data_IF_001144743658
#
_entry.id   IF_001144743658
#
_cell.length_a   1.000
_cell.length_b   1.000
_cell.length_c   1.000
_cell.angle_alpha   90.00
_cell.angle_beta   90.00
_cell.angle_gamma   90.00
#
_symmetry.space_group_name_H-M   'P 1'
#
loop_
_entity.id
_entity.type
_entity.pdbx_description
1 polymer ?
#
# COMPACT_ATOMS: atom_id res chain seq x y z
N UNK A 1 -65.47 16.35 -15.47
CA UNK A 1 -64.72 17.06 -15.07
C UNK A 1 -63.29 16.07 -14.21
N UNK A 2 -62.44 15.55 -15.27
CA UNK A 2 -61.36 14.68 -14.64
C UNK A 2 -60.71 15.73 -14.01
N UNK A 3 -60.08 15.22 -12.72
CA UNK A 3 -59.05 15.80 -11.86
C UNK A 3 -57.87 14.90 -12.08
N UNK A 4 -57.12 15.69 -12.79
CA UNK A 4 -55.24 14.87 -12.69
C UNK A 4 -54.81 15.08 -11.77
N UNK A 5 -54.35 14.16 -10.83
CA UNK A 5 -53.78 14.04 -9.71
C UNK A 5 -52.34 14.02 -10.25
N UNK A 6 -51.30 15.16 -9.73
CA UNK A 6 -49.88 15.44 -10.32
C UNK A 6 -48.88 14.34 -9.05
N UNK A 7 -48.34 13.25 -9.30
CA UNK A 7 -47.27 12.43 -8.56
C UNK A 7 -45.89 13.17 -8.75
N UNK A 8 -45.85 13.95 -8.02
CA UNK A 8 -44.19 14.92 -7.74
C UNK A 8 -43.52 13.27 -6.96
N UNK A 9 -42.57 13.02 -8.03
CA UNK A 9 -41.15 11.68 -7.49
C UNK A 9 -39.92 12.93 -6.72
N UNK A 10 -40.09 12.48 -5.55
CA UNK A 10 -38.95 13.25 -4.66
C UNK A 10 -37.47 12.49 -5.01
N UNK A 11 -36.73 13.07 -5.80
CA UNK A 11 -35.45 12.25 -6.24
C UNK A 11 -34.48 12.84 -4.95
N UNK A 12 -34.19 12.01 -4.56
CA UNK A 12 -33.55 12.05 -3.39
C UNK A 12 -31.68 11.43 -3.71
N UNK A 13 -31.14 12.52 -4.05
CA UNK A 13 -29.87 12.55 -4.45
C UNK A 13 -28.82 12.18 -3.44
N UNK A 14 -28.32 10.59 -3.25
CA UNK A 14 -27.42 10.13 -2.20
C UNK A 14 -26.41 11.06 -2.65
N UNK A 15 -25.73 12.38 -2.21
CA UNK A 15 -24.15 12.44 -2.50
C UNK A 15 -23.61 11.03 -1.71
N UNK A 16 -23.42 9.88 -2.80
CA UNK A 16 -22.52 8.74 -2.37
C UNK A 16 -20.33 9.92 -2.52
N UNK A 17 -20.59 10.11 -1.09
CA UNK A 17 -18.98 10.82 -0.86
C UNK A 17 -18.42 9.31 -1.81
N UNK A 18 -17.57 9.76 -3.14
CA UNK A 18 -16.17 8.48 -3.72
C UNK A 18 -15.48 8.54 -2.71
N UNK A 19 -15.16 7.81 -1.82
CA UNK A 19 -14.39 7.29 -1.17
C UNK A 19 -13.48 6.91 -2.47
N UNK A 20 -11.95 7.31 -2.77
CA UNK A 20 -11.14 6.73 -3.66
C UNK A 20 -10.85 5.12 -3.27
N UNK A 21 -11.49 4.47 -3.72
CA UNK A 21 -11.38 2.55 -3.45
C UNK A 21 -9.92 2.83 -3.84
N UNK A 22 -8.99 1.94 -2.84
CA UNK A 22 -7.97 1.46 -2.99
C UNK A 22 -7.38 0.82 -4.43
N UNK A 23 -6.59 0.88 -5.21
CA UNK A 23 -6.64 0.61 -6.38
C UNK A 23 -5.95 -0.49 -6.29
N UNK A 24 -6.26 -2.05 -6.07
CA UNK A 24 -5.56 -3.17 -6.39
C UNK A 24 -5.12 -3.76 -7.19
N UNK A 25 -5.89 -3.50 -8.61
CA UNK A 25 -5.79 -3.88 -9.64
C UNK A 25 -5.65 -2.51 -10.91
N UNK A 26 -4.54 -2.51 -11.89
CA UNK A 26 -4.12 -1.40 -12.43
C UNK A 26 -5.03 -1.80 -13.53
N UNK A 27 -5.82 -0.56 -14.69
CA UNK A 27 -6.19 -0.67 -15.78
C UNK A 27 -5.25 -0.85 -16.70
N UNK A 28 -6.00 -1.44 -17.97
CA UNK A 28 -5.24 -2.22 -18.90
C UNK A 28 -4.31 -1.28 -19.55
N UNK A 29 -4.81 0.32 -20.02
CA UNK A 29 -4.39 1.47 -20.08
C UNK A 29 -3.30 2.06 -19.40
N UNK A 30 -2.91 1.08 -17.98
CA UNK A 30 -1.73 1.95 -17.33
C UNK A 30 -0.51 0.91 -17.97
N UNK A 31 -0.69 -0.06 -18.30
CA UNK A 31 0.61 -1.30 -18.73
C UNK A 31 0.98 -0.68 -20.48
N UNK A 32 -0.17 -0.37 -20.78
CA UNK A 32 0.05 0.52 -22.74
C UNK A 32 1.08 1.79 -22.87
N UNK A 33 1.24 2.62 -21.21
CA UNK A 33 1.52 3.47 -21.14
C UNK A 33 2.88 3.12 -20.03
N UNK A 34 3.05 2.35 -20.05
CA UNK A 34 4.40 2.03 -19.07
C UNK A 34 4.40 0.37 -18.89
N UNK A 35 4.96 -0.11 -20.11
CA UNK A 35 4.94 -1.60 -20.35
C UNK A 35 5.66 -2.35 -19.32
N UNK A 36 6.72 -1.75 -18.69
CA UNK A 36 7.53 -2.09 -17.19
C UNK A 36 6.84 -2.67 -15.86
N UNK A 37 5.55 -2.22 -16.17
CA UNK A 37 4.25 -2.84 -15.11
C UNK A 37 4.01 -4.17 -15.07
N UNK A 38 4.32 -4.62 -16.47
CA UNK A 38 3.86 -6.28 -16.46
C UNK A 38 5.02 -7.18 -16.02
N UNK A 39 6.28 -6.42 -15.85
CA UNK A 39 7.17 -7.38 -15.40
C UNK A 39 7.32 -6.87 -13.88
N UNK A 40 6.34 -5.90 -13.15
CA UNK A 40 6.36 -5.46 -12.21
C UNK A 40 5.65 -5.95 -10.79
N UNK A 41 6.06 -6.26 -9.75
CA UNK A 41 4.95 -6.96 -8.47
C UNK A 41 5.62 -6.62 -7.27
N UNK A 42 4.38 -6.30 -6.41
CA UNK A 42 4.86 -5.95 -4.96
C UNK A 42 4.39 -4.40 -4.59
N UNK A 43 4.29 -3.47 -6.22
CA UNK A 43 4.12 -1.76 -5.76
C UNK A 43 2.81 -1.56 -4.92
N UNK A 44 2.77 -0.86 -4.55
CA UNK A 44 1.62 0.24 -4.17
C UNK A 44 1.11 1.30 -5.03
N UNK A 45 0.00 1.86 -4.84
CA UNK A 45 -0.78 2.54 -5.89
C UNK A 45 -1.58 3.43 -5.07
N UNK A 46 -1.48 4.52 -5.76
CA UNK A 46 -2.52 6.09 -5.14
C UNK A 46 -2.67 6.55 -6.55
N UNK A 47 -4.45 6.38 -6.52
CA UNK A 47 -4.87 7.45 -7.67
C UNK A 47 -5.50 8.62 -7.35
N UNK A 48 -4.75 10.00 -8.19
CA UNK A 48 -5.75 11.16 -8.14
C UNK A 48 -5.93 11.70 -9.07
N UNK A 49 -7.72 11.93 -9.40
CA UNK A 49 -8.30 12.59 -10.83
C UNK A 49 -7.66 11.47 -11.62
N UNK A 50 -7.44 11.93 -12.58
CA UNK A 50 -6.93 11.20 -14.26
C UNK A 50 -5.17 10.31 -13.76
N UNK A 51 -5.04 11.24 -12.66
CA UNK A 51 -3.18 10.10 -12.23
C UNK A 51 -3.06 8.99 -11.29
N UNK A 52 -2.22 7.90 -12.02
CA UNK A 52 -1.78 7.07 -11.12
C UNK A 52 -0.07 6.97 -10.32
N UNK A 53 -0.55 6.76 -8.95
CA UNK A 53 1.47 6.96 -8.53
C UNK A 53 1.27 5.93 -7.99
N UNK A 54 2.81 5.15 -8.83
CA UNK A 54 3.00 3.61 -8.12
C UNK A 54 4.07 4.00 -7.47
N UNK A 55 4.27 2.90 -6.77
CA UNK A 55 5.58 3.78 -5.16
C UNK A 55 6.02 1.92 -5.23
N UNK A 56 7.15 1.88 -4.95
CA UNK A 56 8.72 0.54 -5.22
C UNK A 56 7.61 -0.95 -5.92
N UNK A 57 7.75 -1.80 -5.47
CA UNK A 57 7.67 -3.09 -6.05
C UNK A 57 8.88 -3.53 -6.66
N UNK A 58 9.24 -4.85 -7.00
CA UNK A 58 10.10 -5.29 -7.76
C UNK A 58 10.14 -5.36 -9.53
N UNK A 59 10.89 -5.14 -9.82
CA UNK A 59 10.71 -5.37 -11.18
C UNK A 59 11.62 -6.68 -11.56
N UNK A 60 11.09 -7.61 -12.40
CA UNK A 60 11.33 -9.12 -12.58
C UNK A 60 12.34 -9.17 -14.26
N UNK A 61 13.51 -9.13 -14.36
CA UNK A 61 14.18 -9.40 -15.12
C UNK A 61 14.53 -10.81 -15.87
N UNK A 62 13.45 -10.85 -17.19
CA UNK A 62 13.66 -12.03 -17.31
C UNK A 62 14.73 -12.26 -19.20
N UNK A 63 15.45 -11.39 -18.43
CA UNK A 63 17.24 -11.48 -19.70
C UNK A 63 17.75 -13.28 -19.23
N UNK A 64 17.58 -13.70 -18.22
CA UNK A 64 18.31 -15.07 -18.83
C UNK A 64 16.71 -15.84 -17.69
N UNK A 65 16.17 -16.82 -18.51
CA UNK A 65 15.08 -17.63 -17.67
C UNK A 65 15.31 -18.35 -16.82
N UNK A 66 16.76 -19.08 -16.63
CA UNK A 66 16.64 -19.31 -15.50
C UNK A 66 17.42 -19.17 -14.17
N UNK A 67 17.65 -17.17 -14.56
CA UNK A 67 18.47 -16.57 -13.03
C UNK A 67 17.69 -15.59 -13.47
N UNK A 68 16.33 -15.48 -13.40
CA UNK A 68 15.19 -14.00 -13.26
C UNK A 68 15.70 -13.79 -12.11
N UNK A 69 16.14 -12.08 -11.92
CA UNK A 69 16.68 -11.18 -10.79
C UNK A 69 15.55 -10.12 -10.99
N UNK A 70 15.43 -9.86 -9.55
CA UNK A 70 14.86 -9.26 -8.83
C UNK A 70 15.66 -7.59 -8.72
N UNK A 71 15.08 -6.68 -9.45
CA UNK A 71 15.86 -5.17 -9.16
C UNK A 71 14.27 -4.32 -8.45
N UNK A 72 15.05 -3.55 -7.52
CA UNK A 72 13.82 -2.33 -6.66
C UNK A 72 13.94 -1.40 -7.46
N UNK A 73 12.58 -1.00 -7.48
CA UNK A 73 11.62 0.06 -8.52
C UNK A 73 12.40 1.09 -7.81
N UNK A 74 13.38 1.76 -8.06
CA UNK A 74 13.60 3.20 -7.60
C UNK A 74 12.96 4.14 -7.65
N UNK A 75 11.99 4.67 -8.60
CA UNK A 75 11.25 5.67 -9.36
C UNK A 75 9.71 5.69 -8.92
N UNK A 76 9.08 6.84 -8.41
CA UNK A 76 8.14 7.18 -8.07
C UNK A 76 7.29 7.30 -10.14
N UNK A 77 6.51 6.04 -9.97
CA UNK A 77 6.00 6.18 -11.44
C UNK A 77 4.60 6.75 -11.53
N UNK A 78 4.56 7.38 -12.43
CA UNK A 78 3.23 9.00 -12.58
C UNK A 78 2.49 8.25 -13.79
N UNK A 79 1.53 7.60 -14.28
CA UNK A 79 0.88 7.05 -15.15
C UNK A 79 -0.25 8.92 -15.42
N UNK A 80 -0.63 9.11 -16.53
CA UNK A 80 -1.38 10.59 -16.37
C UNK A 80 -2.51 9.91 -17.76
N UNK A 81 -3.56 9.92 -17.35
CA UNK A 81 -4.48 9.19 -18.58
C UNK A 81 -5.02 10.06 -19.43
N UNK A 82 -4.70 11.62 -18.60
CA UNK A 82 -5.49 12.77 -19.42
C UNK A 82 -4.67 13.30 -20.88
N UNK A 83 -3.06 12.83 -20.86
CA UNK A 83 -2.49 13.46 -21.51
C UNK A 83 -1.47 12.39 -22.43
N UNK A 84 -2.20 11.29 -22.01
CA UNK A 84 -1.47 9.58 -22.48
C UNK A 84 0.01 9.45 -22.50
N UNK A 85 0.24 9.76 -21.09
CA UNK A 85 1.69 9.46 -21.38
C UNK A 85 2.51 9.01 -19.32
N UNK A 86 3.24 8.32 -19.59
CA UNK A 86 3.75 8.07 -18.22
C UNK A 86 5.17 8.91 -17.99
N UNK A 87 5.46 8.73 -16.40
CA UNK A 87 6.84 9.34 -16.45
C UNK A 87 7.54 8.91 -14.99
N UNK A 88 9.11 8.51 -14.83
CA UNK A 88 9.05 8.28 -13.61
C UNK A 88 10.06 9.48 -13.24
N UNK A 89 9.45 9.38 -11.73
CA UNK A 89 10.61 10.37 -10.73
C UNK A 89 11.43 9.72 -10.09
N UNK A 90 12.73 9.72 -9.80
CA UNK A 90 13.57 9.17 -9.37
C UNK A 90 14.08 9.48 -7.18
N UNK A 91 13.54 8.45 -6.86
CA UNK A 91 13.26 8.36 -5.35
C UNK A 91 14.87 9.22 -4.54
N UNK A 92 15.69 9.15 -5.37
CA UNK A 92 17.89 9.61 -4.95
C UNK A 92 17.30 10.78 -4.28
N UNK A 93 16.61 11.75 -4.42
CA UNK A 93 16.51 12.55 -4.14
C UNK A 93 15.49 12.90 -2.69
N UNK A 94 14.33 11.81 -2.17
CA UNK A 94 14.42 11.33 -0.80
C UNK A 94 15.11 11.29 0.15
N UNK A 95 14.82 11.75 1.40
CA UNK A 95 15.41 11.47 2.42
C UNK A 95 15.87 9.81 2.86
N UNK A 96 17.18 9.47 3.14
CA UNK A 96 18.15 8.29 3.59
C UNK A 96 16.65 7.44 3.64
N UNK A 97 16.08 7.46 4.98
CA UNK A 97 15.17 6.08 5.56
C UNK A 97 13.44 6.25 4.49
N UNK A 98 13.35 7.27 4.20
CA UNK A 98 12.40 7.73 3.23
C UNK A 98 12.53 7.08 2.13
N UNK A 99 13.28 6.85 1.20
CA UNK A 99 13.92 6.72 -0.14
C UNK A 99 13.84 5.20 0.11
N UNK A 100 14.38 4.35 1.65
CA UNK A 100 14.59 3.07 1.37
C UNK A 100 13.15 2.74 1.33
N UNK A 101 12.33 2.83 2.16
CA UNK A 101 11.25 2.00 2.72
C UNK A 101 10.46 2.25 0.91
N UNK A 102 10.17 3.38 0.08
CA UNK A 102 9.88 4.17 -0.74
C UNK A 102 10.43 3.02 -2.21
N UNK A 103 11.17 2.17 -2.18
CA UNK A 103 12.06 1.28 -2.89
C UNK A 103 12.09 0.03 -2.18
N UNK A 104 11.21 -0.26 -1.43
CA UNK A 104 10.86 -1.47 -1.00
C UNK A 104 10.14 -2.38 -1.69
N UNK A 105 9.76 -3.55 -1.95
CA UNK A 105 8.86 -4.27 -2.16
C UNK A 105 7.70 -5.08 -1.43
N UNK A 106 6.36 -5.29 -1.76
CA UNK A 106 5.67 -5.93 -0.45
C UNK A 106 5.17 -4.81 0.72
N UNK A 107 5.09 -3.31 0.27
CA UNK A 107 4.18 -2.55 1.33
C UNK A 107 2.58 -3.12 1.22
N UNK A 108 2.33 -3.03 2.40
CA UNK A 108 0.54 -2.84 2.67
C UNK A 108 0.79 -1.63 2.20
N UNK A 109 -0.46 -1.11 1.78
CA UNK A 109 -1.24 -0.16 1.25
C UNK A 109 -2.42 0.41 1.61
N UNK A 110 -2.86 1.40 2.21
CA UNK A 110 -4.49 1.67 1.72
C UNK A 110 -4.72 3.15 1.27
N UNK A 111 -5.48 3.70 0.69
CA UNK A 111 -6.18 4.81 0.11
C UNK A 111 -7.18 5.42 0.56
N UNK A 112 -7.26 6.26 1.63
CA UNK A 112 -8.69 7.09 2.03
C UNK A 112 -8.73 8.61 1.42
N UNK A 113 -9.46 8.93 0.77
CA UNK A 113 -9.66 9.95 0.14
C UNK A 113 -8.09 10.46 -0.88
N UNK A 114 -7.76 11.86 -0.45
CA UNK A 114 -6.49 12.03 -0.94
C UNK A 114 -5.17 11.39 -0.12
N UNK A 115 -5.08 10.75 0.74
CA UNK A 115 -4.28 10.20 1.66
C UNK A 115 -3.61 8.72 0.97
N UNK A 116 -2.42 8.56 0.60
CA UNK A 116 -2.24 6.90 0.30
C UNK A 116 -1.72 6.84 1.76
N UNK A 117 -2.25 5.48 2.57
CA UNK A 117 -0.83 5.15 3.20
C UNK A 117 0.07 3.80 3.05
N UNK A 118 1.60 4.28 3.09
CA UNK A 118 2.36 2.49 3.10
C UNK A 118 2.42 2.24 4.06
N UNK A 119 2.65 1.20 4.46
CA UNK A 119 2.84 0.21 5.56
C UNK A 119 4.22 -1.19 5.35
N UNK A 120 5.07 -0.93 5.88
CA UNK A 120 6.33 -1.47 5.83
C UNK A 120 6.66 -2.03 4.52
N UNK A 121 7.03 -3.35 4.17
CA UNK A 121 7.54 -3.56 2.82
C UNK A 121 9.14 -4.07 3.08
N UNK A 122 9.65 -4.75 2.53
CA UNK A 122 11.26 -5.32 2.47
C UNK A 122 12.04 -4.87 1.28
N UNK A 123 13.47 -4.26 1.59
CA UNK A 123 14.15 -4.14 0.56
C UNK A 123 15.66 -3.60 1.37
N UNK A 124 16.68 -3.17 0.83
CA UNK A 124 17.89 -3.12 1.51
C UNK A 124 17.68 -1.80 1.92
N UNK A 125 18.20 -1.85 3.03
CA UNK A 125 18.29 -0.19 4.09
C UNK A 125 19.77 0.47 3.77
N UNK A 126 20.56 1.20 3.27
CA UNK A 126 21.50 2.41 3.10
C UNK A 126 21.65 2.27 4.59
N UNK A 127 20.66 2.99 5.28
CA UNK A 127 21.35 3.42 6.79
C UNK A 127 21.66 2.29 7.43
N UNK A 128 21.20 1.03 7.39
CA UNK A 128 21.64 0.19 7.98
C UNK A 128 22.54 -0.78 7.64
N UNK A 129 22.96 -0.81 6.36
CA UNK A 129 23.63 -2.19 5.55
C UNK A 129 23.58 -3.40 5.47
N UNK A 130 21.74 -3.36 5.31
CA UNK A 130 21.33 -4.76 5.38
C UNK A 130 19.44 -4.48 4.28
N UNK A 131 19.25 -5.90 4.25
CA UNK A 131 17.71 -6.40 4.16
C UNK A 131 17.13 -6.33 5.52
N UNK A 132 15.94 -5.78 5.24
CA UNK A 132 14.75 -5.71 6.31
C UNK A 132 13.59 -5.69 6.01
N UNK A 133 12.69 -5.82 7.04
CA UNK A 133 10.98 -5.42 6.67
C UNK A 133 11.35 -3.82 7.15
N UNK A 134 11.02 -3.15 7.02
CA UNK A 134 11.08 -1.33 7.60
C UNK A 134 9.73 -1.29 8.55
N UNK A 135 9.69 -0.89 9.24
CA UNK A 135 9.28 -0.26 10.89
C UNK A 135 8.56 0.88 10.00
N UNK A 136 8.38 1.12 9.10
CA UNK A 136 7.59 2.53 8.40
C UNK A 136 6.16 2.55 8.63
N UNK A 137 5.39 3.35 9.04
CA UNK A 137 4.66 4.22 8.17
C UNK A 137 4.31 5.00 7.30
N UNK A 138 3.89 5.67 6.19
CA UNK A 138 3.80 6.87 5.49
C UNK A 138 2.62 6.75 5.25
N UNK A 139 2.07 7.94 5.17
CA UNK A 139 1.06 8.95 4.86
C UNK A 139 1.21 10.00 3.69
N UNK A 140 0.81 9.67 2.72
CA UNK A 140 1.05 10.83 1.23
C UNK A 140 0.24 11.39 0.96
N UNK A 141 0.28 12.62 0.79
CA UNK A 141 -0.80 13.20 -0.02
C UNK A 141 -0.97 13.51 -1.51
N UNK A 142 -1.54 12.68 -1.90
CA UNK A 142 -1.65 12.49 -3.36
C UNK A 142 -1.99 13.44 -4.27
N UNK A 143 -2.63 14.87 -4.21
CA UNK A 143 -3.26 16.13 -4.32
C UNK A 143 -1.46 16.62 -4.46
N UNK A 144 -0.54 16.73 -3.39
CA UNK A 144 -0.02 17.66 -3.41
C UNK A 144 1.21 17.34 -3.97
N UNK A 145 1.38 15.92 -4.40
CA UNK A 145 2.64 14.80 -4.85
C UNK A 145 2.46 14.87 -5.82
N UNK A 146 0.91 14.93 -6.69
CA UNK A 146 0.66 15.06 -8.00
C UNK A 146 1.13 16.31 -8.64
N UNK A 147 1.09 17.51 -7.76
CA UNK A 147 1.41 18.87 -8.01
C UNK A 147 2.37 19.43 -8.39
N UNK A 148 3.52 18.74 -7.42
CA UNK A 148 4.76 18.80 -6.85
C UNK A 148 5.45 18.50 -7.91
N UNK A 149 5.26 17.02 -8.76
CA UNK A 149 5.91 16.37 -9.88
C UNK A 149 5.44 16.82 -11.42
N UNK A 150 4.09 17.49 -11.32
CA UNK A 150 4.14 17.84 -12.82
C UNK A 150 4.77 19.67 -12.90
N UNK A 151 5.07 20.10 -11.48
CA UNK A 151 6.12 21.48 -11.76
C UNK A 151 7.29 21.07 -11.66
N UNK A 152 8.19 19.45 -11.69
CA UNK A 152 9.23 19.45 -11.61
C UNK A 152 9.71 19.82 -10.11
N UNK A 153 8.68 19.52 -9.33
CA UNK A 153 9.21 19.78 -7.97
C UNK A 153 9.52 18.65 -7.13
N UNK A 154 10.11 18.49 -5.59
CA UNK A 154 10.56 17.26 -5.10
C UNK A 154 9.67 17.07 -4.15
N UNK A 155 8.53 16.08 -4.16
CA UNK A 155 7.45 15.94 -3.38
C UNK A 155 7.05 15.74 -1.75
N UNK A 156 9.07 15.45 -1.51
CA UNK A 156 9.13 14.59 -0.22
C UNK A 156 8.18 15.52 0.85
N UNK A 157 8.06 16.86 0.99
CA UNK A 157 7.47 17.64 2.31
C UNK A 157 5.89 17.16 2.04
N UNK A 158 5.35 16.56 1.15
CA UNK A 158 3.73 15.75 1.61
C UNK A 158 4.24 14.64 1.39
N UNK A 159 4.85 13.77 2.28
CA UNK A 159 5.23 12.87 3.06
C UNK A 159 5.32 12.62 4.25
N UNK A 160 4.78 11.99 4.85
CA UNK A 160 4.81 11.95 6.20
C UNK A 160 5.10 10.25 7.41
N UNK A 161 5.86 10.46 7.74
CA UNK A 161 6.98 8.68 7.68
C UNK A 161 6.49 8.86 9.58
N UNK A 162 6.32 7.90 9.85
CA UNK A 162 6.40 7.09 11.10
C UNK A 162 7.27 5.79 11.62
N UNK A 163 8.17 6.03 12.43
CA UNK A 163 8.94 4.60 12.77
C UNK A 163 8.27 4.07 14.07
N UNK A 164 7.92 2.79 13.65
CA UNK A 164 7.02 1.78 14.52
C UNK A 164 7.33 0.37 14.37
N UNK A 165 8.29 -0.59 14.93
CA UNK A 165 8.58 -1.78 14.63
C UNK A 165 7.13 -2.78 14.68
N UNK A 166 6.28 -2.25 15.20
CA UNK A 166 5.09 -2.92 14.93
C UNK A 166 4.81 -2.93 13.53
N UNK A 167 5.07 -2.16 12.41
CA UNK A 167 4.93 -2.20 11.39
C UNK A 167 5.89 -2.99 10.42
N UNK A 168 6.77 -3.30 11.13
CA UNK A 168 7.99 -4.44 10.31
C UNK A 168 6.84 -5.11 9.56
N UNK A 169 6.42 -5.47 8.32
CA UNK A 169 5.72 -6.29 7.80
C UNK A 169 5.59 -6.02 6.55
N UNK A 170 5.74 -7.62 5.55
CA UNK A 170 5.17 -7.12 3.92
C UNK A 170 4.49 -8.46 3.45
N UNK A 171 4.20 -7.88 2.14
CA UNK A 171 2.61 -8.77 1.69
C UNK A 171 1.45 -9.13 2.49
N UNK A 172 1.30 -8.47 3.41
CA UNK A 172 0.09 -8.20 4.39
C UNK A 172 -0.89 -7.50 3.56
N UNK A 173 -2.26 -7.53 3.55
CA UNK A 173 -3.08 -7.26 2.97
C UNK A 173 -4.10 -5.97 3.99
N UNK A 174 -4.04 -4.89 3.82
CA UNK A 174 -4.43 -4.06 4.66
C UNK A 174 -6.15 -3.16 3.89
N UNK A 175 -6.37 -2.87 4.93
CA UNK A 175 -7.86 -2.05 4.93
C UNK A 175 -8.23 -1.18 5.85
N UNK A 176 -9.01 -0.77 5.46
CA UNK A 176 -9.51 0.70 6.62
C UNK A 176 -11.27 0.72 6.48
N UNK A 177 -11.51 0.79 7.73
CA UNK A 177 -13.31 0.51 7.68
C UNK A 177 -13.58 2.26 7.70
N UNK A 178 -12.78 3.03 7.87
CA UNK A 178 -13.16 4.96 8.40
C UNK A 178 -12.63 5.58 9.55
N UNK A 179 -12.55 4.04 10.64
CA UNK A 179 -12.01 4.41 11.98
C UNK A 179 -10.47 3.50 12.29
N UNK A 180 -10.81 2.66 11.93
CA UNK A 180 -9.60 1.19 12.20
C UNK A 180 -8.82 0.81 10.88
N UNK A 181 -7.84 0.67 10.96
CA UNK A 181 -6.56 -0.22 9.61
C UNK A 181 -6.46 -1.58 10.19
N UNK A 182 -7.11 -2.48 9.66
CA UNK A 182 -6.62 -3.94 9.58
C UNK A 182 -5.53 -4.27 9.04
N UNK A 183 -5.14 -5.08 9.28
CA UNK A 183 -3.89 -5.77 8.20
C UNK A 183 -4.08 -7.38 8.80
N UNK A 184 -3.96 -8.22 7.80
CA UNK A 184 -3.99 -10.10 8.00
C UNK A 184 -3.21 -10.43 6.70
N UNK A 185 -2.67 -11.61 6.73
CA UNK A 185 -1.25 -12.09 6.63
C UNK A 185 0.14 -11.14 6.48
N UNK A 186 0.79 -11.22 5.87
CA UNK A 186 1.92 -10.77 5.53
C UNK A 186 3.26 -11.63 6.33
N UNK A 187 4.12 -11.12 6.62
CA UNK A 187 5.55 -11.81 6.96
C UNK A 187 7.00 -10.82 7.45
N UNK A 188 7.71 -10.72 7.84
CA UNK A 188 8.71 -10.05 8.22
C UNK A 188 10.33 -10.90 7.67
N UNK A 189 11.41 -10.41 7.55
CA UNK A 189 12.18 -10.62 6.66
C UNK A 189 13.87 -9.83 6.71
N UNK A 190 14.73 -10.63 6.85
CA UNK A 190 16.15 -10.39 6.68
C UNK A 190 17.17 -10.63 6.43
N UNK A 191 18.17 -10.05 5.96
CA UNK A 191 19.26 -11.05 5.63
C UNK A 191 20.77 -10.47 6.25
N UNK A 192 21.07 -11.97 7.13
CA UNK A 192 22.32 -12.29 7.80
C UNK A 192 23.26 -12.31 6.51
N UNK A 193 24.29 -11.58 6.88
CA UNK A 193 25.84 -11.54 6.23
C UNK A 193 25.16 -10.93 4.56
N UNK A 194 24.69 -10.16 4.34
CA UNK A 194 23.80 -9.53 3.25
C UNK A 194 24.63 -9.74 1.80
N UNK A 195 25.89 -9.49 2.18
CA UNK A 195 26.94 -9.43 0.94
C UNK A 195 28.05 -10.38 1.25
N UNK A 196 28.14 -11.74 1.99
CA UNK A 196 28.58 -12.63 1.45
C UNK A 196 28.43 -13.40 0.57
N UNK A 197 29.11 -14.97 -0.11
CA UNK A 197 28.39 -15.41 -0.77
C UNK A 197 27.42 -16.92 -0.46
N UNK A 198 27.29 -16.84 1.00
CA UNK A 198 26.28 -17.46 1.40
C UNK A 198 25.39 -16.80 2.11
N UNK A 199 24.68 -15.41 1.76
CA UNK A 199 23.61 -14.69 2.48
C UNK A 199 22.60 -15.87 3.14
N UNK A 200 22.29 -15.55 4.07
CA UNK A 200 21.21 -16.15 5.10
C UNK A 200 20.14 -15.59 5.21
N UNK A 201 18.72 -16.03 4.27
CA UNK A 201 17.73 -15.21 3.96
C UNK A 201 16.82 -15.79 5.26
N UNK A 202 16.53 -14.89 6.54
CA UNK A 202 15.49 -15.36 6.92
C UNK A 202 14.10 -15.02 7.16
N UNK A 203 13.26 -15.74 7.20
CA UNK A 203 11.63 -14.96 7.50
C UNK A 203 10.96 -15.81 8.35
N UNK A 204 10.01 -14.74 8.53
CA UNK A 204 8.86 -15.11 10.03
C UNK A 204 7.74 -14.86 9.51
N UNK A 205 6.80 -15.71 9.23
CA UNK A 205 5.34 -15.53 8.29
C UNK A 205 4.82 -15.40 9.76
N UNK A 206 3.47 -14.63 9.33
CA UNK A 206 2.88 -13.88 10.44
C UNK A 206 1.23 -14.42 10.05
N UNK A 207 1.31 -15.64 9.28
CA UNK A 207 0.06 -16.97 9.05
C UNK A 207 -0.43 -16.73 10.81
N UNK A 208 -1.93 -16.39 10.51
CA UNK A 208 -2.85 -17.02 11.88
C UNK A 208 -3.02 -15.56 12.60
N UNK A 209 -2.00 -14.89 12.07
CA UNK A 209 -2.45 -13.47 12.91
C UNK A 209 -3.05 -12.36 12.53
N UNK A 210 -4.27 -11.71 12.88
CA UNK A 210 -4.36 -9.85 12.73
C UNK A 210 -4.00 -8.69 13.17
N UNK A 211 -3.64 -7.78 13.03
CA UNK A 211 -3.54 -6.74 13.42
C UNK A 211 -4.52 -5.55 12.95
N UNK A 212 -4.71 -4.73 14.45
CA UNK A 212 -5.48 -3.75 13.95
C UNK A 212 -5.01 -2.41 14.53
N UNK A 213 -5.52 -1.64 14.14
CA UNK A 213 -4.77 -0.07 14.79
C UNK A 213 -5.73 1.23 14.33
N UNK A 214 -5.35 2.37 15.06
CA UNK A 214 -6.24 3.71 14.42
C UNK A 214 -5.01 4.75 14.21
N UNK A 215 -5.05 5.75 13.52
CA UNK A 215 -4.14 7.08 13.29
C UNK A 215 -5.08 8.10 14.27
N UNK A 216 -4.01 8.91 14.78
CA UNK A 216 -4.40 10.24 15.43
C UNK A 216 -3.53 11.20 14.70
N UNK A 217 -4.15 12.87 14.96
CA UNK A 217 -3.47 13.49 14.12
C UNK A 217 -3.35 13.52 12.81
N UNK A 218 -2.82 14.52 12.32
CA UNK A 218 -2.18 14.58 10.40
C UNK A 218 -1.17 15.04 10.01
N UNK A 219 -0.28 14.72 9.06
CA UNK A 219 1.18 15.22 9.04
C UNK A 219 1.96 15.05 9.89
N UNK A 220 2.74 16.21 10.12
CA UNK A 220 4.06 16.11 11.26
C UNK A 220 3.29 15.28 12.59
N UNK A 221 2.25 15.59 12.89
CA UNK A 221 2.22 15.23 14.15
C UNK A 221 0.79 13.56 13.94
N UNK A 222 1.51 13.08 13.03
CA UNK A 222 0.50 11.61 13.41
C UNK A 222 1.08 10.50 13.84
N UNK A 223 0.13 9.79 14.50
CA UNK A 223 0.79 8.52 15.77
C UNK A 223 -0.09 7.42 15.06
N UNK A 224 0.45 6.36 15.82
CA UNK A 224 -0.37 5.14 16.30
C UNK A 224 -0.94 4.98 17.31
N UNK A 225 -2.22 4.40 17.36
CA UNK A 225 -3.03 4.45 18.53
C UNK A 225 -3.61 3.57 18.60
N UNK A 226 -4.34 2.66 19.89
CA UNK A 226 -5.03 1.99 19.71
C UNK A 226 -4.68 0.21 18.99
N UNK A 227 -3.55 0.00 18.86
CA UNK A 227 -2.48 -1.14 18.33
C UNK A 227 -2.94 -2.56 18.86
N UNK A 228 -3.38 -3.62 18.73
CA UNK A 228 -3.95 -4.83 19.17
C UNK A 228 -2.72 -5.43 18.07
N UNK A 229 -2.67 -6.93 18.87
CA UNK A 229 -2.18 -7.77 17.56
C UNK A 229 -3.43 -9.07 18.14
N UNK A 230 -3.99 -9.81 17.20
CA UNK A 230 -5.16 -11.13 17.28
C UNK A 230 -4.26 -12.29 17.12
N UNK A 231 -4.17 -13.24 17.89
CA UNK A 231 -3.91 -14.44 17.53
C UNK A 231 -4.89 -15.03 17.44
N UNK A 232 -6.23 -15.42 17.66
CA UNK A 232 -7.48 -15.81 17.75
C UNK A 232 -8.04 -14.80 16.73
N UNK A 233 -8.24 -15.73 15.24
CA UNK A 233 -8.96 -15.36 14.01
C UNK A 233 -10.38 -15.35 14.34
N UNK A 234 -10.60 -16.45 14.98
CA UNK A 234 -12.23 -16.47 15.39
C UNK A 234 -12.78 -15.24 15.95
N UNK A 235 -12.23 -15.16 17.18
CA UNK A 235 -11.98 -13.83 18.08
C UNK A 235 -12.19 -12.69 17.60
N UNK A 236 -11.15 -12.25 16.63
CA UNK A 236 -11.26 -11.32 15.94
C UNK A 236 -12.21 -11.01 14.92
N UNK A 237 -12.58 -11.98 14.06
CA UNK A 237 -14.05 -11.64 13.13
C UNK A 237 -15.02 -11.71 14.04
N UNK A 238 -14.82 -12.31 15.35
CA UNK A 238 -16.14 -11.97 16.44
C UNK A 238 -16.34 -10.76 16.99
N UNK A 239 -15.34 -10.16 17.41
CA UNK A 239 -14.92 -8.80 17.85
C UNK A 239 -15.25 -7.54 16.94
N UNK A 240 -14.58 -7.64 15.72
CA UNK A 240 -15.25 -6.52 14.75
C UNK A 240 -16.40 -7.10 13.89
N UNK A 241 -16.82 -8.14 13.53
CA UNK A 241 -17.76 -9.09 12.90
C UNK A 241 -18.21 -7.58 11.46
N UNK A 242 -19.21 -7.04 11.16
CA UNK A 242 -19.51 -6.28 10.54
C UNK A 242 -18.73 -5.08 9.89
N UNK A 243 -17.63 -4.67 10.59
CA UNK A 243 -16.94 -3.82 10.58
C UNK A 243 -15.73 -4.15 9.96
N UNK A 244 -15.51 -5.11 9.69
CA UNK A 244 -14.46 -6.00 8.40
C UNK A 244 -14.59 -5.34 7.30
N UNK A 245 -13.65 -4.70 6.87
CA UNK A 245 -13.42 -4.60 5.14
C UNK A 245 -13.84 -6.09 4.40
N UNK A 246 -14.22 -5.67 3.46
CA UNK A 246 -14.47 -7.02 2.94
C UNK A 246 -13.22 -7.45 2.09
N UNK A 247 -12.41 -7.12 1.72
CA UNK A 247 -10.68 -7.48 1.51
C UNK A 247 -10.42 -7.89 2.79
N UNK A 248 -10.25 -7.81 4.16
CA UNK A 248 -10.12 -8.38 5.18
C UNK A 248 -10.73 -9.91 5.71
N UNK A 249 -11.84 -9.98 5.32
CA UNK A 249 -13.05 -10.69 5.66
C UNK A 249 -12.50 -11.96 4.90
N UNK A 250 -12.50 -11.75 3.41
CA UNK A 250 -12.13 -12.40 2.47
C UNK A 250 -10.76 -13.41 2.87
N UNK A 251 -9.74 -12.50 3.21
CA UNK A 251 -8.53 -13.11 3.15
C UNK A 251 -8.91 -14.17 5.11
N UNK A 252 -9.43 -13.52 5.94
CA UNK A 252 -9.78 -13.95 7.06
C UNK A 252 -9.98 -15.54 6.64
N UNK A 253 -11.35 -15.35 6.32
CA UNK A 253 -12.37 -16.58 5.66
C UNK A 253 -11.28 -17.83 4.93
N UNK A 254 -10.34 -17.17 4.00
CA UNK A 254 -9.07 -18.06 3.41
C UNK A 254 -8.32 -18.82 4.40
N UNK A 255 -8.32 -18.06 5.64
CA UNK A 255 -6.83 -18.85 6.81
C UNK A 255 -8.21 -19.62 7.60
N UNK A 256 -9.49 -19.28 8.11
CA UNK A 256 -10.12 -20.19 8.74
C UNK A 256 -10.54 -21.28 8.18
N UNK A 257 -10.15 -21.58 6.89
CA UNK A 257 -10.63 -23.40 6.01
C UNK A 257 -9.96 -23.64 5.88
N UNK A 258 -8.71 -23.07 6.44
CA UNK A 258 -7.37 -24.23 6.08
C UNK A 258 -7.70 -25.34 7.01
N UNK A 259 -7.70 -26.77 6.80
CA UNK A 259 -7.52 -27.96 7.55
C UNK A 259 -6.65 -27.46 8.52
N UNK A 260 -6.48 -27.63 9.68
CA UNK A 260 -5.47 -27.70 11.04
C UNK A 260 -4.46 -28.90 10.57
N UNK A 261 -3.38 -28.68 10.08
CA UNK A 261 -2.28 -29.81 9.56
C UNK A 261 -1.42 -30.27 11.23
#
# INVERSE_FOLDING_TARGET
MNRSVALATVLIFSMASLSAQTIRELPPRAYELYPTLEDMYGYAVGKYKDYLLIFGGSIRSEADEKYANDFPNLDILMIDFRRNRAAAYTSGNLDGLLRDQISSTGMAYHQDGNTLYLLGGYGFSESNGQFITFPYLTAIDLQATVEALLDGKNPVANFFQICDERMAIFDATMDYDGEEFFLINGKSAYKLEPFSDTPVYVEEPFTGQARSFRLKGAKESLEISQFQTWYDLEGFRDYYGPLLPESIERELQLLLDKPEE
#
